data_IF_539801619851
#
_entry.id   IF_539801619851
#
_cell.length_a   1.000
_cell.length_b   1.000
_cell.length_c   1.000
_cell.angle_alpha   90.00
_cell.angle_beta   90.00
_cell.angle_gamma   90.00
#
_symmetry.space_group_name_H-M   'P 1'
#
loop_
_entity.id
_entity.type
_entity.pdbx_description
1 polymer ?
#
# COMPACT_ATOMS: atom_id res chain seq x y z
N UNK A 1 -9.87 -16.27 17.04
CA UNK A 1 -11.03 -16.14 15.37
C UNK A 1 -9.64 -16.48 13.87
N UNK A 2 -10.68 -17.76 13.34
CA UNK A 2 -9.37 -18.35 12.20
C UNK A 2 -10.29 -17.70 11.12
N UNK A 3 -10.12 -16.89 10.52
CA UNK A 3 -10.71 -16.42 9.08
C UNK A 3 -10.34 -16.64 8.11
N UNK A 4 -9.28 -17.78 8.42
CA UNK A 4 -8.54 -18.49 6.86
C UNK A 4 -8.93 -19.97 6.48
N UNK A 5 -9.92 -20.81 7.54
CA UNK A 5 -10.10 -22.04 6.61
C UNK A 5 -11.39 -22.04 5.72
N UNK A 6 -11.62 -23.29 5.34
CA UNK A 6 -12.73 -23.19 4.29
C UNK A 6 -13.10 -22.00 3.42
N UNK A 7 -12.16 -21.71 3.00
CA UNK A 7 -12.11 -21.16 1.48
C UNK A 7 -10.22 -21.49 0.67
N UNK A 8 -10.54 -21.31 -0.61
CA UNK A 8 -9.60 -21.23 -1.20
C UNK A 8 -9.38 -20.30 -2.16
N UNK A 9 -8.37 -19.60 -2.97
CA UNK A 9 -8.08 -18.94 -3.89
C UNK A 9 -7.88 -20.00 -5.10
N UNK A 10 -8.71 -19.67 -6.41
CA UNK A 10 -8.39 -21.26 -7.10
C UNK A 10 -8.07 -20.05 -8.67
N UNK A 11 -8.34 -18.95 -8.39
CA UNK A 11 -7.28 -18.41 -10.14
C UNK A 11 -7.30 -16.97 -9.32
N UNK A 12 -6.28 -16.12 -10.25
CA UNK A 12 -6.24 -14.56 -10.26
C UNK A 12 -6.22 -14.10 -11.44
N UNK A 13 -6.64 -13.07 -12.12
CA UNK A 13 -6.33 -12.10 -12.93
C UNK A 13 -6.33 -10.57 -12.55
N UNK A 14 -5.54 -10.12 -13.79
CA UNK A 14 -5.57 -8.43 -13.67
C UNK A 14 -7.01 -8.23 -14.75
N UNK A 15 -7.62 -6.98 -14.48
CA UNK A 15 -8.71 -6.31 -15.15
C UNK A 15 -8.12 -5.75 -15.63
N UNK A 16 -7.15 -4.28 -15.45
CA UNK A 16 -6.35 -3.34 -15.70
C UNK A 16 -5.35 -3.11 -14.99
N UNK A 17 -4.13 -2.19 -15.10
CA UNK A 17 -2.90 -1.81 -14.33
C UNK A 17 -3.11 -1.77 -12.46
N UNK A 18 -4.26 -1.72 -12.16
CA UNK A 18 -4.66 -1.28 -10.61
C UNK A 18 -5.72 -2.41 -10.18
N UNK A 19 -6.28 -3.48 -11.21
CA UNK A 19 -7.63 -3.97 -10.66
C UNK A 19 -6.76 -5.38 -10.73
N UNK A 20 -7.26 -5.84 -9.71
CA UNK A 20 -6.79 -7.53 -9.59
C UNK A 20 -8.46 -8.31 -9.37
N UNK A 21 -8.91 -8.72 -10.49
CA UNK A 21 -9.87 -9.87 -10.12
C UNK A 21 -9.80 -11.63 -9.27
N UNK A 22 -10.18 -11.87 -7.87
CA UNK A 22 -9.28 -12.86 -7.37
C UNK A 22 -10.68 -14.25 -7.25
N UNK A 23 -10.28 -15.42 -7.75
CA UNK A 23 -12.15 -16.08 -7.63
C UNK A 23 -11.57 -17.27 -6.66
N UNK A 24 -12.88 -17.58 -5.68
CA UNK A 24 -12.19 -18.52 -4.52
C UNK A 24 -13.06 -19.42 -4.42
N UNK A 25 -13.41 -20.62 -3.89
CA UNK A 25 -14.30 -21.62 -3.85
C UNK A 25 -14.14 -21.27 -1.89
N UNK A 26 -15.15 -21.88 -1.88
CA UNK A 26 -15.63 -21.68 -0.08
C UNK A 26 -16.50 -22.60 0.05
N UNK A 27 -16.45 -23.49 1.17
CA UNK A 27 -17.45 -24.43 1.91
C UNK A 27 -18.88 -23.62 2.88
N UNK A 28 -18.54 -22.04 2.88
CA UNK A 28 -19.66 -21.11 3.49
C UNK A 28 -20.12 -21.08 3.11
N UNK A 29 -21.48 -20.71 3.34
CA UNK A 29 -22.69 -20.31 2.43
C UNK A 29 -23.65 -18.74 3.07
N UNK A 30 -22.57 -18.32 4.23
CA UNK A 30 -23.45 -17.16 5.18
C UNK A 30 -22.58 -16.10 5.36
N UNK A 31 -20.69 -16.44 5.02
CA UNK A 31 -20.08 -15.45 5.09
C UNK A 31 -19.88 -14.32 3.77
N UNK A 32 -19.10 -13.14 4.16
CA UNK A 32 -18.25 -12.41 3.01
C UNK A 32 -17.07 -12.85 2.80
N UNK A 33 -16.41 -11.87 2.24
CA UNK A 33 -14.98 -12.15 1.97
C UNK A 33 -14.45 -10.52 1.50
N UNK A 34 -13.11 -10.74 1.95
CA UNK A 34 -12.49 -9.42 2.18
C UNK A 34 -11.23 -9.77 1.61
N UNK A 35 -10.37 -9.08 0.69
CA UNK A 35 -9.22 -9.43 -0.06
C UNK A 35 -8.41 -8.47 0.45
N UNK A 36 -7.33 -8.96 0.70
CA UNK A 36 -6.24 -8.11 1.78
C UNK A 36 -4.81 -8.34 0.55
N UNK A 37 -4.23 -7.27 0.12
CA UNK A 37 -2.82 -7.20 -0.30
C UNK A 37 -1.88 -6.57 0.65
N UNK A 38 -1.34 -7.73 1.47
CA UNK A 38 -0.43 -7.83 2.62
C UNK A 38 -1.15 -7.80 3.58
N UNK A 39 -1.32 -6.40 4.34
CA UNK A 39 -2.43 -6.16 5.75
C UNK A 39 -3.37 -5.40 5.06
N UNK A 40 -3.46 -4.17 3.86
CA UNK A 40 -4.15 -3.43 3.44
C UNK A 40 -5.34 -3.64 2.52
N UNK A 41 -6.48 -3.68 2.94
CA UNK A 41 -7.96 -4.15 2.47
C UNK A 41 -8.54 -3.27 1.12
N UNK A 42 -8.44 -4.43 0.32
CA UNK A 42 -8.33 -3.81 -1.27
C UNK A 42 -9.44 -4.40 -1.88
N UNK A 43 -10.74 -4.87 -1.28
CA UNK A 43 -11.74 -5.16 -2.22
C UNK A 43 -12.05 -6.02 -1.22
N UNK A 44 -13.88 -6.13 -1.56
CA UNK A 44 -15.01 -7.32 -0.35
C UNK A 44 -15.40 -7.42 -1.40
N UNK A 45 -16.40 -8.81 -1.34
CA UNK A 45 -18.10 -8.71 -1.96
C UNK A 45 -19.17 -8.50 -0.82
N UNK A 46 -20.29 -8.29 -2.21
CA UNK A 46 -21.61 -7.70 -1.74
C UNK A 46 -22.26 -8.93 -1.31
N UNK A 47 -22.23 -10.06 -1.54
CA UNK A 47 -22.91 -11.02 -1.36
C UNK A 47 -22.72 -12.37 -0.87
N UNK A 48 -22.68 -13.39 -0.18
CA UNK A 48 -22.21 -14.62 0.15
C UNK A 48 -22.40 -15.98 -1.24
N UNK A 49 -22.93 -14.76 -2.14
CA UNK A 49 -23.19 -15.85 -3.49
C UNK A 49 -22.01 -15.92 -3.97
N UNK A 50 -21.35 -14.39 -4.01
CA UNK A 50 -20.28 -14.26 -4.82
C UNK A 50 -19.00 -14.92 -4.40
N UNK A 51 -18.50 -15.36 -6.51
CA UNK A 51 -17.16 -16.06 -6.37
C UNK A 51 -16.26 -15.37 -6.46
N UNK A 52 -15.77 -14.06 -6.40
CA UNK A 52 -14.70 -13.42 -6.59
C UNK A 52 -14.96 -12.01 -6.18
N UNK A 53 -13.92 -11.35 -5.79
CA UNK A 53 -13.59 -10.33 -5.47
C UNK A 53 -12.84 -9.60 -6.18
N UNK A 54 -13.37 -8.62 -6.89
CA UNK A 54 -12.08 -7.59 -7.52
C UNK A 54 -11.68 -6.08 -6.52
N UNK A 55 -10.29 -6.55 -6.34
CA UNK A 55 -9.89 -5.29 -5.79
C UNK A 55 -8.69 -4.53 -6.22
N UNK A 56 -8.74 -3.69 -5.71
CA UNK A 56 -7.89 -2.24 -6.37
C UNK A 56 -6.26 -1.91 -5.48
N UNK A 57 -5.65 -2.25 -6.43
CA UNK A 57 -3.98 -2.56 -5.99
C UNK A 57 -3.17 -1.09 -5.99
N UNK A 58 -2.72 -0.58 -4.88
CA UNK A 58 -1.65 0.29 -5.31
C UNK A 58 -0.37 -0.33 -5.31
N UNK A 59 0.10 0.06 -6.97
CA UNK A 59 1.08 -0.18 -7.36
C UNK A 59 2.16 0.04 -6.36
N UNK A 60 2.84 -1.28 -6.58
CA UNK A 60 4.09 -1.45 -5.72
C UNK A 60 5.01 -2.55 -6.53
N UNK A 61 6.09 -1.69 -6.01
CA UNK A 61 7.66 -2.23 -6.89
C UNK A 61 8.14 -3.68 -5.92
N UNK A 62 7.20 -3.80 -4.94
CA UNK A 62 7.40 -5.00 -4.03
C UNK A 62 6.67 -6.18 -4.07
N UNK A 63 6.68 -7.47 -3.94
CA UNK A 63 6.29 -8.34 -3.56
C UNK A 63 5.27 -8.32 -2.84
N UNK A 64 3.75 -8.32 -3.19
CA UNK A 64 2.32 -7.97 -2.19
C UNK A 64 1.70 -9.58 -2.37
N UNK A 65 1.92 -10.45 -0.73
CA UNK A 65 1.16 -11.32 -0.28
C UNK A 65 -0.68 -11.19 -0.58
N UNK A 66 -1.06 -11.95 -1.93
CA UNK A 66 -2.58 -11.58 -1.72
C UNK A 66 -3.28 -12.72 -0.59
N UNK A 67 -4.24 -12.41 0.19
CA UNK A 67 -4.88 -12.69 1.00
C UNK A 67 -6.59 -12.66 0.98
N UNK A 68 -6.87 -13.73 1.47
CA UNK A 68 -8.88 -13.81 1.72
C UNK A 68 -9.15 -14.00 2.64
N UNK A 69 -9.79 -13.85 3.40
CA UNK A 69 -10.99 -13.56 4.82
C UNK A 69 -12.02 -14.17 4.32
N UNK A 70 -12.56 -15.05 5.41
CA UNK A 70 -14.42 -14.99 5.29
C UNK A 70 -14.40 -14.51 6.93
N UNK A 71 -15.53 -13.27 6.46
CA UNK A 71 -16.26 -12.84 7.66
C UNK A 71 -17.46 -12.72 7.87
N UNK A 72 -17.94 -12.60 8.89
CA UNK A 72 -19.57 -12.41 9.07
C UNK A 72 -19.72 -10.97 8.19
N UNK A 73 -21.64 -11.23 7.70
CA UNK A 73 -21.73 -10.09 6.85
C UNK A 73 -21.97 -8.49 8.25
N UNK A 74 -21.91 -8.96 9.13
CA UNK A 74 -22.48 -7.70 9.72
C UNK A 74 -20.61 -7.12 10.21
N UNK A 75 -19.91 -8.12 9.67
CA UNK A 75 -18.51 -7.57 10.02
C UNK A 75 -17.57 -6.80 8.63
N UNK A 76 -18.37 -7.51 7.77
CA UNK A 76 -17.78 -6.75 6.56
C UNK A 76 -16.98 -5.22 6.58
N UNK A 77 -16.84 -4.34 6.94
CA UNK A 77 -16.37 -2.88 7.14
C UNK A 77 -15.52 -3.33 8.43
N UNK A 78 -15.44 -3.70 9.01
CA UNK A 78 -14.38 -4.05 10.22
C UNK A 78 -12.93 -4.50 8.99
N UNK A 79 -12.00 -3.61 9.47
CA UNK A 79 -10.77 -4.39 8.56
C UNK A 79 -9.76 -4.85 9.58
N UNK A 80 -9.79 -6.18 9.32
CA UNK A 80 -9.15 -7.39 9.70
C UNK A 80 -7.69 -7.29 9.86
N UNK A 81 -7.08 -6.16 8.97
CA UNK A 81 -5.29 -6.81 8.51
C UNK A 81 -4.13 -6.60 9.72
N UNK A 82 -4.85 -5.57 10.48
CA UNK A 82 -4.04 -5.69 12.19
C UNK A 82 -3.71 -7.29 12.74
N UNK A 83 -4.71 -8.12 12.57
CA UNK A 83 -4.75 -9.34 12.54
C UNK A 83 -3.76 -10.50 11.77
N UNK A 84 -3.99 -9.77 10.82
CA UNK A 84 -2.46 -10.90 10.01
C UNK A 84 -1.12 -11.31 10.18
N UNK A 85 -0.49 -12.18 10.17
CA UNK A 85 0.50 -12.38 9.89
C UNK A 85 1.99 -11.55 9.89
N UNK A 86 2.42 -10.90 10.98
CA UNK A 86 3.22 -9.76 10.09
C UNK A 86 3.99 -10.69 8.86
N UNK A 87 4.13 -9.88 7.86
CA UNK A 87 4.78 -9.88 6.22
C UNK A 87 5.48 -8.57 6.30
N UNK A 88 6.62 -8.39 5.80
CA UNK A 88 6.99 -7.54 5.33
C UNK A 88 6.23 -6.48 4.52
N UNK A 89 5.28 -5.00 5.33
CA UNK A 89 4.36 -4.25 4.73
C UNK A 89 5.66 -2.97 4.47
N UNK A 90 5.56 -2.83 3.15
CA UNK A 90 6.13 -1.49 2.49
C UNK A 90 5.46 -0.36 3.12
N UNK A 91 4.37 -0.58 3.78
CA UNK A 91 3.87 0.83 4.00
C UNK A 91 3.56 0.90 5.91
N UNK A 92 3.25 2.26 6.21
CA UNK A 92 3.25 2.96 7.50
C UNK A 92 2.20 3.09 7.78
N UNK A 93 1.21 3.08 9.09
CA UNK A 93 0.22 4.00 9.13
C UNK A 93 1.00 4.83 10.28
N UNK A 94 0.38 6.13 10.08
CA UNK A 94 1.23 6.96 10.88
C UNK A 94 -0.55 8.08 11.70
N UNK A 95 0.03 8.28 12.51
CA UNK A 95 -0.84 8.98 13.76
C UNK A 95 -0.15 10.31 14.14
N UNK A 96 -1.39 11.37 13.82
CA UNK A 96 -0.76 12.79 13.57
C UNK A 96 -1.87 13.88 14.66
N UNK A 97 -1.35 14.40 15.76
CA UNK A 97 -2.39 15.20 16.23
C UNK A 97 -2.45 16.59 15.27
N UNK A 98 -3.38 17.25 15.49
CA UNK A 98 -3.04 18.60 14.21
C UNK A 98 -4.00 19.55 15.64
N UNK A 99 -3.62 19.49 16.84
CA UNK A 99 -3.97 20.60 18.13
C UNK A 99 -3.55 21.85 17.56
N UNK A 100 -4.62 23.34 17.37
CA UNK A 100 -3.96 24.44 17.16
C UNK A 100 -3.65 25.01 16.20
N UNK A 101 -3.55 23.51 15.05
CA UNK A 101 -3.24 24.55 13.42
C UNK A 101 -4.85 24.96 13.65
N UNK A 102 -4.72 26.67 12.40
CA UNK A 102 -5.71 27.67 12.34
C UNK A 102 -6.29 27.94 11.44
N UNK A 103 -5.07 27.76 10.30
CA UNK A 103 -5.16 28.10 8.92
C UNK A 103 -4.91 26.97 7.96
N UNK A 104 -4.89 26.04 7.96
CA UNK A 104 -4.35 24.43 7.12
C UNK A 104 -5.96 24.36 6.72
N UNK A 105 -5.96 23.96 4.98
CA UNK A 105 -6.66 23.33 4.15
C UNK A 105 -6.19 22.23 3.84
N UNK A 106 -5.08 22.04 3.97
CA UNK A 106 -4.41 20.26 3.55
C UNK A 106 -3.50 20.15 4.70
N UNK A 107 -3.44 18.41 4.80
CA UNK A 107 -2.71 17.86 5.04
C UNK A 107 -1.40 16.92 4.33
N UNK A 108 -0.48 17.47 4.50
CA UNK A 108 0.54 17.22 3.66
C UNK A 108 1.67 15.98 4.32
N UNK A 109 2.11 14.98 3.65
CA UNK A 109 2.97 13.98 3.99
C UNK A 109 4.09 13.97 3.13
N UNK A 110 4.94 14.25 3.59
CA UNK A 110 6.26 13.70 2.80
C UNK A 110 7.39 12.84 3.25
N UNK A 111 8.13 12.70 2.52
CA UNK A 111 8.95 11.53 2.67
C UNK A 111 10.40 11.15 2.45
N UNK A 112 11.65 11.17 2.71
CA UNK A 112 12.38 10.78 1.75
C UNK A 112 12.81 9.78 0.85
N UNK A 113 13.73 9.87 -0.06
CA UNK A 113 13.46 8.87 -1.25
C UNK A 113 13.92 7.36 -1.18
N UNK A 114 14.40 7.16 -0.24
CA UNK A 114 15.11 5.80 0.53
C UNK A 114 15.21 5.55 1.83
N UNK A 115 15.09 4.79 2.53
CA UNK A 115 15.33 4.18 3.68
C UNK A 115 16.55 5.07 4.09
N UNK A 116 16.58 5.80 5.65
CA UNK A 116 17.50 6.12 6.16
C UNK A 116 17.70 7.78 5.34
N UNK A 117 17.51 7.81 4.31
CA UNK A 117 17.72 9.27 3.69
C UNK A 117 16.87 10.68 4.16
N UNK A 118 17.44 11.88 4.07
CA UNK A 118 16.69 13.12 4.87
C UNK A 118 15.17 13.44 4.29
N UNK A 119 14.47 14.36 4.55
CA UNK A 119 13.26 14.30 3.98
C UNK A 119 13.22 14.73 2.79
N UNK A 120 12.58 15.05 1.93
CA UNK A 120 12.50 15.64 0.49
C UNK A 120 10.94 16.31 0.42
N UNK A 121 11.35 17.79 0.93
CA UNK A 121 10.02 18.59 0.77
C UNK A 121 9.16 18.54 -0.31
N UNK A 122 9.78 17.86 -1.77
CA UNK A 122 9.47 17.75 -3.05
C UNK A 122 8.45 16.69 -3.17
N UNK A 123 8.94 15.35 -2.63
CA UNK A 123 8.05 14.43 -2.30
C UNK A 123 6.91 14.15 -1.80
N UNK A 124 5.80 14.56 -2.26
CA UNK A 124 4.72 14.72 -1.10
C UNK A 124 3.94 13.25 -1.44
N UNK A 125 3.90 12.16 -0.65
CA UNK A 125 3.72 10.90 -0.68
C UNK A 125 1.69 10.87 -0.39
N UNK A 126 1.14 12.11 0.53
CA UNK A 126 0.07 11.69 0.62
C UNK A 126 -0.17 13.62 0.71
N UNK A 127 -1.55 13.41 0.22
CA UNK A 127 -2.45 14.53 0.96
C UNK A 127 -4.14 14.31 1.35
N UNK A 128 -3.98 14.76 2.50
CA UNK A 128 -5.44 14.83 2.99
C UNK A 128 -6.31 16.21 3.23
N UNK A 129 -7.96 16.37 3.16
CA UNK A 129 -7.81 17.70 3.38
C UNK A 129 -8.22 17.75 4.95
N UNK A 130 -7.91 18.96 5.59
CA UNK A 130 -7.95 19.39 6.85
C UNK A 130 -9.55 19.81 6.80
N UNK A 131 -9.99 19.01 7.99
CA UNK A 131 -11.46 19.26 8.50
C UNK A 131 -11.36 20.29 9.79
N UNK A 132 -11.31 19.76 10.94
CA UNK A 132 -10.55 19.69 11.84
C UNK A 132 -9.48 19.70 12.67
N UNK A 133 -9.50 20.17 14.04
CA UNK A 133 -8.43 20.08 15.20
C UNK A 133 -8.66 18.49 15.74
N UNK A 134 -8.11 17.55 14.84
CA UNK A 134 -8.07 16.05 15.89
C UNK A 134 -7.18 15.24 15.38
N UNK A 135 -7.01 13.70 15.90
CA UNK A 135 -6.04 12.88 15.76
C UNK A 135 -6.05 12.99 14.27
N UNK A 136 -5.08 12.23 12.97
CA UNK A 136 -5.63 11.47 11.74
C UNK A 136 -4.98 10.24 11.49
N UNK A 137 -5.19 9.46 11.20
CA UNK A 137 -4.62 8.27 10.98
C UNK A 137 -4.54 8.18 9.69
N UNK A 138 -3.37 8.03 9.12
CA UNK A 138 -2.42 8.39 7.19
C UNK A 138 -2.04 7.11 7.24
N UNK A 139 -2.86 5.84 6.11
CA UNK A 139 -1.73 4.96 5.60
C UNK A 139 -1.04 5.22 4.66
N UNK A 140 0.21 5.67 4.75
CA UNK A 140 1.16 5.92 3.50
C UNK A 140 1.33 5.04 2.63
N UNK A 141 1.35 5.94 1.35
CA UNK A 141 1.70 4.37 0.01
C UNK A 141 2.96 3.60 0.64
N UNK A 142 3.10 2.44 -0.43
CA UNK A 142 3.94 2.21 -0.28
C UNK A 142 5.22 2.47 -0.71
N UNK A 143 6.20 2.36 0.51
CA UNK A 143 7.63 2.98 0.29
C UNK A 143 8.77 1.91 -0.22
N UNK A 144 9.66 2.04 -1.09
CA UNK A 144 11.07 1.79 -1.69
C UNK A 144 11.57 0.85 -0.63
N UNK A 145 11.61 -0.26 -0.02
CA UNK A 145 12.44 -0.73 0.85
C UNK A 145 12.49 -0.96 2.02
N UNK A 146 13.11 -1.93 2.79
CA UNK A 146 13.21 -1.88 4.30
C UNK A 146 14.50 -0.65 4.25
N UNK A 147 13.86 -0.10 5.85
CA UNK A 147 14.44 0.71 6.88
C UNK A 147 13.53 1.46 7.04
N UNK A 148 14.21 2.35 8.19
CA UNK A 148 14.04 3.57 8.70
C UNK A 148 13.65 4.66 7.78
N UNK A 149 12.04 4.90 7.47
CA UNK A 149 12.06 6.18 6.74
C UNK A 149 11.58 7.32 7.54
N UNK A 150 12.34 8.41 6.80
CA UNK A 150 11.73 9.98 7.78
C UNK A 150 10.92 10.47 6.69
N UNK A 151 9.86 10.97 7.37
CA UNK A 151 8.95 11.97 7.20
C UNK A 151 8.50 12.90 7.99
N UNK A 152 7.65 14.12 7.08
CA UNK A 152 7.35 14.94 7.64
C UNK A 152 5.66 15.07 7.42
N UNK A 153 4.94 15.64 8.38
CA UNK A 153 3.75 16.19 8.13
C UNK A 153 3.49 17.81 8.82
N UNK A 154 2.40 18.38 7.50
CA UNK A 154 2.29 19.95 8.16
C UNK A 154 1.22 20.25 7.48
N UNK A 155 0.59 21.12 7.57
CA UNK A 155 -0.80 22.41 7.30
C UNK A 155 -0.49 22.72 6.41
N UNK A 156 -1.03 22.99 5.14
CA UNK A 156 -0.95 23.23 4.01
C UNK A 156 -1.87 24.64 4.03
N UNK A 157 -2.09 25.81 4.00
CA UNK A 157 -2.90 27.00 3.30
C UNK A 157 -3.53 26.65 2.12
N UNK A 158 -5.09 27.59 1.81
CA UNK A 158 -5.21 27.03 0.26
C UNK A 158 -4.78 28.61 -0.68
N UNK A 159 -3.84 28.87 -0.38
CA UNK A 159 -3.81 30.26 -0.97
C UNK A 159 -2.79 29.98 -2.50
N UNK A 160 -2.96 31.09 -3.36
CA UNK A 160 -2.58 30.85 -5.03
C UNK A 160 -0.67 30.51 -4.32
N UNK A 161 -0.69 29.52 -5.29
CA UNK A 161 0.82 28.94 -5.22
C UNK A 161 1.30 28.04 -4.85
N UNK A 162 0.99 26.88 -4.61
CA UNK A 162 0.38 25.72 -3.51
C UNK A 162 0.42 26.01 -2.06
N UNK A 163 -0.20 27.15 -1.67
CA UNK A 163 -0.34 27.30 -0.10
C UNK A 163 1.22 27.23 0.58
N UNK A 164 0.81 28.41 1.87
CA UNK A 164 1.99 28.32 2.67
C UNK A 164 2.00 27.12 3.72
N UNK A 165 3.19 26.40 3.72
CA UNK A 165 3.78 25.15 4.38
C UNK A 165 3.50 25.92 5.85
N UNK A 166 2.98 25.23 6.91
CA UNK A 166 2.82 25.35 8.14
C UNK A 166 4.31 25.10 8.65
N UNK A 167 4.06 24.64 10.21
CA UNK A 167 5.39 24.05 11.06
C UNK A 167 5.25 22.18 10.66
N UNK A 168 6.34 21.27 10.46
CA UNK A 168 6.77 20.16 9.86
C UNK A 168 6.53 20.24 11.20
N UNK A 169 5.77 19.03 11.67
CA UNK A 169 5.91 17.67 12.56
C UNK A 169 6.78 16.53 11.85
N UNK A 170 7.70 16.31 12.79
CA UNK A 170 8.70 14.87 12.00
C UNK A 170 8.37 13.62 12.56
N UNK A 171 8.72 12.65 11.49
CA UNK A 171 8.20 11.35 11.86
C UNK A 171 9.12 10.49 11.68
N UNK A 172 9.04 9.25 12.07
CA UNK A 172 9.97 7.58 11.70
C UNK A 172 9.18 7.06 11.44
N UNK A 173 9.39 6.41 10.55
CA UNK A 173 8.70 4.91 10.41
C UNK A 173 9.49 3.91 9.78
N UNK A 174 9.61 2.38 10.93
CA UNK A 174 9.94 1.20 10.67
C UNK A 174 9.34 0.43 9.42
N UNK A 175 9.85 0.17 8.19
CA UNK A 175 9.17 -0.71 7.50
C UNK A 175 10.38 -1.84 6.96
N UNK A 176 9.74 -3.02 6.77
CA UNK A 176 9.84 -3.80 6.05
C UNK A 176 9.27 -4.30 5.00
N UNK A 177 9.83 -4.63 3.77
CA UNK A 177 9.73 -4.89 2.38
C UNK A 177 10.56 -6.23 2.20
N UNK A 178 9.93 -7.05 1.28
CA UNK A 178 10.64 -8.35 0.85
C UNK A 178 11.79 -7.54 -0.47
N UNK A 179 13.09 -7.97 -0.34
CA UNK A 179 13.78 -6.98 -1.47
C UNK A 179 13.30 -7.55 -2.85
N UNK A 180 13.42 -6.76 -3.85
CA UNK A 180 12.79 -7.10 -5.31
C UNK A 180 13.76 -8.17 -5.95
N UNK A 181 13.24 -9.67 -6.36
CA UNK A 181 13.98 -10.59 -6.45
C UNK A 181 15.16 -10.35 -7.86
N UNK A 182 14.68 -9.13 -8.68
CA UNK A 182 15.52 -8.28 -9.31
C UNK A 182 15.97 -7.16 -9.58
N UNK A 183 16.77 -6.51 -9.51
CA UNK A 183 17.35 -4.79 -9.63
C UNK A 183 16.52 -4.60 -10.79
N UNK A 184 15.81 -3.41 -10.55
CA UNK A 184 15.27 -2.66 -11.62
C UNK A 184 16.74 -1.82 -12.48
N UNK A 185 16.84 -1.75 -13.63
CA UNK A 185 17.87 -1.05 -14.56
C UNK A 185 17.57 0.07 -14.74
N UNK A 186 18.46 1.14 -15.23
CA UNK A 186 17.97 2.89 -15.34
C UNK A 186 17.34 2.71 -16.17
N UNK A 187 17.16 2.32 -17.09
CA UNK A 187 15.52 2.27 -17.90
C UNK A 187 14.51 1.81 -17.73
N UNK A 188 14.28 1.56 -16.75
CA UNK A 188 12.94 1.22 -15.24
C UNK A 188 12.59 -0.30 -15.77
N UNK A 189 13.59 -1.10 -16.64
CA UNK A 189 13.27 -2.12 -16.83
C UNK A 189 13.65 -3.25 -15.51
N UNK A 190 13.23 -4.53 -15.89
CA UNK A 190 14.06 -5.85 -14.87
C UNK A 190 14.82 -6.22 -15.83
N UNK A 191 14.74 -6.90 -16.91
CA UNK A 191 15.09 -7.44 -17.88
C UNK A 191 15.71 -6.78 -19.02
N UNK A 192 17.13 -7.13 -19.46
CA UNK A 192 17.80 -6.86 -20.31
C UNK A 192 17.14 -7.83 -21.90
N UNK A 193 16.80 -7.75 -22.70
CA UNK A 193 16.82 -8.65 -23.45
C UNK A 193 17.36 -8.22 -24.81
N UNK A 194 18.37 -8.99 -25.23
CA UNK A 194 19.03 -8.31 -26.49
C UNK A 194 18.54 -9.30 -27.80
N UNK A 195 18.51 -9.23 -28.65
CA UNK A 195 18.57 -9.89 -30.53
C UNK A 195 19.62 -10.62 -30.88
N UNK A 196 20.65 -11.04 -31.40
CA UNK A 196 21.61 -11.08 -32.30
C UNK A 196 21.50 -12.02 -33.21
N UNK A 197 20.79 -11.98 -34.60
CA UNK A 197 20.59 -12.76 -35.60
C UNK A 197 19.31 -13.91 -34.85
N UNK A 198 19.72 -14.94 -34.86
CA UNK A 198 18.73 -16.34 -34.15
C UNK A 198 18.81 -16.41 -32.92
N UNK A 199 19.19 -15.61 -32.43
CA UNK A 199 19.30 -15.78 -30.27
C UNK A 199 18.78 -14.88 -29.71
N UNK A 200 18.07 -14.85 -29.08
CA UNK A 200 17.29 -14.13 -28.10
C UNK A 200 17.87 -14.56 -26.58
N UNK A 201 18.96 -13.47 -25.92
CA UNK A 201 19.29 -13.20 -25.18
C UNK A 201 18.40 -12.50 -24.12
N UNK A 202 18.11 -13.16 -22.42
CA UNK A 202 17.50 -12.62 -21.56
C UNK A 202 18.48 -12.29 -20.31
N UNK A 203 18.84 -11.10 -19.68
CA UNK A 203 19.65 -11.31 -18.22
C UNK A 203 19.08 -10.54 -17.71
N UNK A 204 19.38 -10.80 -16.23
CA UNK A 204 19.00 -10.34 -15.41
C UNK A 204 19.76 -10.07 -13.88
N UNK A 205 19.61 -9.37 -13.09
CA UNK A 205 20.69 -8.96 -11.86
C UNK A 205 19.76 -9.60 -10.84
N UNK A 206 20.48 -10.33 -10.34
CA UNK A 206 19.67 -10.18 -9.05
C UNK A 206 20.26 -9.14 -8.02
N UNK A 207 19.13 -8.78 -7.01
CA UNK A 207 19.41 -7.47 -6.16
C UNK A 207 20.29 -8.18 -5.22
N UNK A 208 21.54 -7.74 -4.82
CA UNK A 208 22.37 -8.04 -4.11
C UNK A 208 22.37 -7.66 -2.48
N UNK A 209 22.40 -7.87 -1.23
CA UNK A 209 22.01 -7.52 -0.39
C UNK A 209 22.85 -6.09 0.34
#
# INVERSE_FOLDING_TARGET
MQFRGGLQITAFAWLDSHSLRVRFATTYTDKLYQLYAGRSLIGRTEAAADTYVIGTLQPSLWPEHIQLLAVDPNEIENEYGSLLPDRPYNRALISVTTAGWTDAKYLDVVSGQIPGGAVDSANRIHRELFDENREYSILTPTFHGSGTWNLQVFGRDDKPLEGNAGTAIALTAKVLSHPPDVQIRSDGSRLAASVAGGVATVDFNEAIE
#
